data_IF_901382110184
#
_entry.id   IF_901382110184
#
_cell.length_a   1.000
_cell.length_b   1.000
_cell.length_c   1.000
_cell.angle_alpha   90.00
_cell.angle_beta   90.00
_cell.angle_gamma   90.00
#
_symmetry.space_group_name_H-M   'P 1'
#
loop_
_entity.id
_entity.type
_entity.pdbx_description
1 polymer ?
#
# COMPACT_ATOMS: atom_id res chain seq x y z
N UNK A 1 21.81 -11.16 32.12
CA UNK A 1 21.72 -10.15 30.85
C UNK A 1 20.03 -9.70 30.83
N UNK A 2 20.51 -8.69 30.07
CA UNK A 2 18.78 -8.26 29.49
C UNK A 2 18.80 -8.34 28.51
N UNK A 3 17.85 -8.44 27.66
CA UNK A 3 17.06 -9.11 26.65
C UNK A 3 15.27 -8.14 26.22
N UNK A 4 15.31 -7.60 24.92
CA UNK A 4 14.30 -6.92 24.62
C UNK A 4 13.69 -7.80 23.21
N UNK A 5 12.23 -8.01 23.32
CA UNK A 5 11.37 -8.45 23.12
C UNK A 5 10.67 -7.63 21.83
N UNK A 6 10.70 -7.64 20.74
CA UNK A 6 9.97 -6.60 19.65
C UNK A 6 8.44 -7.60 19.50
N UNK A 7 7.52 -6.20 19.79
CA UNK A 7 6.45 -6.16 20.04
C UNK A 7 6.22 -5.66 18.36
N UNK A 8 6.63 -4.84 17.91
CA UNK A 8 6.41 -4.17 16.02
C UNK A 8 7.48 -4.57 15.41
N UNK A 9 7.22 -4.71 14.04
CA UNK A 9 7.61 -4.73 13.28
C UNK A 9 8.95 -3.52 12.85
N UNK A 10 10.59 -4.04 13.30
CA UNK A 10 11.36 -2.87 13.27
C UNK A 10 11.72 -2.91 11.93
N UNK A 11 12.02 -1.62 11.69
CA UNK A 11 12.43 -1.53 10.16
C UNK A 11 13.69 -2.22 9.83
N UNK A 12 14.53 -2.81 8.54
CA UNK A 12 16.00 -3.15 8.90
C UNK A 12 15.70 -4.85 8.75
N UNK A 13 14.95 -4.77 9.78
CA UNK A 13 14.75 -6.52 9.92
C UNK A 13 13.91 -7.13 8.71
N UNK A 14 14.70 -8.27 8.30
CA UNK A 14 14.33 -9.37 6.99
C UNK A 14 13.00 -9.56 6.76
N UNK A 15 11.82 -9.65 8.32
CA UNK A 15 10.26 -9.67 8.08
C UNK A 15 10.20 -8.50 7.77
N UNK A 16 10.57 -7.13 8.38
CA UNK A 16 9.58 -6.21 8.46
C UNK A 16 9.14 -5.52 7.09
N UNK A 17 9.85 -5.76 5.82
CA UNK A 17 8.67 -5.62 4.48
C UNK A 17 7.72 -6.33 4.32
N UNK A 18 7.32 -7.35 4.76
CA UNK A 18 6.40 -8.58 4.55
C UNK A 18 5.24 -7.86 5.94
N UNK A 19 6.11 -7.31 6.80
CA UNK A 19 4.44 -7.43 7.24
C UNK A 19 4.25 -6.26 7.47
N UNK A 20 5.11 -4.87 6.84
CA UNK A 20 4.70 -3.88 6.58
C UNK A 20 3.73 -3.93 5.20
N UNK A 21 3.99 -4.57 4.09
CA UNK A 21 2.82 -4.80 2.60
C UNK A 21 1.64 -5.21 3.15
N UNK A 22 1.83 -6.36 3.96
CA UNK A 22 0.65 -7.20 4.47
C UNK A 22 0.04 -6.44 5.16
N UNK A 23 0.35 -4.90 6.07
CA UNK A 23 -0.61 -4.10 6.70
C UNK A 23 -1.55 -3.36 5.97
N UNK A 24 -0.57 -2.63 4.95
CA UNK A 24 -0.64 -1.71 4.10
C UNK A 24 -1.63 -2.05 2.49
N UNK A 25 -1.48 -3.62 2.62
CA UNK A 25 -2.12 -4.12 1.31
C UNK A 25 -3.45 -4.52 2.23
N UNK A 26 -3.58 -4.72 3.31
CA UNK A 26 -5.38 -4.60 4.24
C UNK A 26 -6.34 -3.64 3.98
N UNK A 27 -5.07 -2.36 4.59
CA UNK A 27 -6.04 -1.08 4.33
C UNK A 27 -6.30 -0.32 3.06
N UNK A 28 -5.51 -0.97 2.20
CA UNK A 28 -5.49 -0.16 0.73
C UNK A 28 -6.76 -1.17 -0.06
N UNK A 29 -7.29 -2.56 0.44
CA UNK A 29 -8.17 -3.32 0.07
C UNK A 29 -9.45 -2.08 1.30
N UNK A 30 -9.52 -2.60 1.93
CA UNK A 30 -10.34 -1.52 3.22
C UNK A 30 -10.94 -0.38 2.47
N UNK A 31 -9.94 0.49 1.65
CA UNK A 31 -10.42 1.59 1.04
C UNK A 31 -11.09 1.26 -0.58
N UNK A 32 -11.05 0.12 -0.68
CA UNK A 32 -11.78 -0.92 -2.24
C UNK A 32 -11.39 -0.84 -3.33
N UNK A 33 -9.26 -0.29 -3.50
CA UNK A 33 -8.71 -0.82 -4.32
C UNK A 33 -8.66 -2.75 -4.40
N UNK A 34 -8.59 -2.69 -5.57
CA UNK A 34 -8.02 -3.81 -5.77
C UNK A 34 -6.37 -3.87 -6.43
N UNK A 35 -5.72 -4.84 -5.67
CA UNK A 35 -4.18 -5.57 -6.35
C UNK A 35 -4.26 -5.80 -8.02
N UNK A 36 -3.72 -5.36 -8.62
CA UNK A 36 -3.25 -5.84 -10.23
C UNK A 36 -3.10 -7.11 -10.30
N UNK A 37 -3.59 -7.78 -11.13
CA UNK A 37 -2.93 -9.10 -11.77
C UNK A 37 -1.70 -9.34 -12.41
N UNK A 38 -1.19 -8.06 -12.80
CA UNK A 38 0.03 -8.49 -13.51
C UNK A 38 1.29 -7.84 -12.27
N UNK A 39 0.84 -6.81 -11.43
CA UNK A 39 1.89 -6.76 -10.56
C UNK A 39 1.06 -5.75 -8.45
N UNK A 40 1.76 -7.07 -7.70
CA UNK A 40 0.61 -6.78 -6.52
C UNK A 40 0.66 -5.54 -6.07
N UNK A 41 2.36 -4.86 -6.18
CA UNK A 41 2.49 -3.88 -5.65
C UNK A 41 1.45 -2.13 -6.19
N UNK A 42 0.71 -3.11 -7.14
CA UNK A 42 -0.02 -1.85 -8.05
C UNK A 42 -1.69 -1.85 -7.58
N UNK A 43 -2.03 -0.80 -7.16
CA UNK A 43 -3.78 -0.99 -7.16
C UNK A 43 -4.50 -0.05 -8.08
N UNK A 44 -5.62 -0.71 -7.99
CA UNK A 44 -6.44 0.48 -8.74
C UNK A 44 -7.54 0.35 -7.97
N UNK A 45 -8.71 1.26 -8.39
CA UNK A 45 -10.19 1.68 -8.46
C UNK A 45 -10.38 2.49 -9.38
N UNK A 46 -11.64 2.27 -10.02
CA UNK A 46 -12.40 2.79 -10.89
C UNK A 46 -12.07 2.30 -12.24
N UNK A 47 -12.43 3.30 -13.12
CA UNK A 47 -12.51 2.32 -14.87
C UNK A 47 -12.19 4.33 -15.24
N UNK A 48 -11.31 4.16 -16.66
CA UNK A 48 -11.41 5.54 -17.40
C UNK A 48 -11.17 6.72 -16.79
N UNK A 49 -11.90 7.54 -16.74
CA UNK A 49 -11.53 9.38 -16.42
C UNK A 49 -11.07 9.24 -14.97
N UNK A 50 -12.09 7.98 -13.95
CA UNK A 50 -12.16 7.99 -12.87
C UNK A 50 -11.27 6.88 -12.31
N UNK A 51 -10.50 6.63 -12.94
CA UNK A 51 -9.34 5.90 -12.51
C UNK A 51 -8.30 6.17 -11.65
N UNK A 52 -8.03 5.15 -10.12
CA UNK A 52 -7.32 6.10 -9.20
C UNK A 52 -6.35 4.49 -9.12
N UNK A 53 -5.28 5.22 -9.13
CA UNK A 53 -3.85 3.96 -9.57
C UNK A 53 -2.80 4.67 -8.49
N UNK A 54 -2.86 3.17 -7.62
CA UNK A 54 -1.23 3.69 -6.29
C UNK A 54 -0.50 2.51 -6.58
N UNK A 55 1.06 3.38 -6.57
CA UNK A 55 1.80 2.32 -6.57
C UNK A 55 3.10 2.39 -5.76
N UNK A 56 2.97 1.10 -5.41
CA UNK A 56 3.73 0.91 -3.29
C UNK A 56 5.14 0.37 -3.99
N UNK A 57 6.15 1.04 -3.56
CA UNK A 57 7.38 0.89 -3.56
C UNK A 57 8.30 0.45 -2.05
N UNK A 58 8.43 -0.21 -1.62
CA UNK A 58 8.76 -0.39 -0.30
C UNK A 58 8.20 0.78 0.80
N UNK A 59 8.69 1.37 0.86
CA UNK A 59 7.90 3.04 1.97
C UNK A 59 7.46 3.79 0.83
N UNK A 60 7.83 4.10 -0.16
CA UNK A 60 7.19 5.09 -0.52
C UNK A 60 5.74 4.60 -1.90
N UNK A 61 5.05 5.64 -1.69
CA UNK A 61 3.93 5.54 -2.41
C UNK A 61 3.26 6.52 -3.43
N UNK A 62 3.37 6.13 -4.56
CA UNK A 62 3.11 6.80 -5.86
C UNK A 62 1.43 6.90 -6.25
N UNK A 63 0.68 7.92 -5.97
CA UNK A 63 -0.64 8.44 -6.47
C UNK A 63 -0.96 8.76 -7.51
N UNK A 64 -1.49 8.28 -8.71
CA UNK A 64 -1.67 8.88 -9.64
C UNK A 64 -3.41 8.45 -10.26
N UNK A 65 -4.21 9.40 -10.91
CA UNK A 65 -5.37 9.68 -10.92
C UNK A 65 -5.56 11.11 -12.51
N UNK A 66 -6.66 10.69 -13.38
CA UNK A 66 -7.06 11.50 -14.01
C UNK A 66 -7.87 12.96 -13.38
N UNK A 67 -9.03 12.49 -12.31
CA UNK A 67 -9.63 13.28 -11.72
C UNK A 67 -9.37 13.64 -10.23
N UNK A 68 -8.73 14.78 -9.92
CA UNK A 68 -8.33 15.43 -8.94
C UNK A 68 -9.23 15.08 -7.38
N UNK A 69 -10.51 15.01 -7.85
CA UNK A 69 -11.52 14.64 -6.94
C UNK A 69 -11.05 13.40 -6.29
N UNK A 70 -11.05 12.63 -6.95
CA UNK A 70 -10.57 10.46 -6.66
C UNK A 70 -8.98 10.83 -5.85
N UNK A 71 -7.97 11.82 -6.18
CA UNK A 71 -6.75 11.89 -5.16
C UNK A 71 -7.31 12.88 -3.79
N UNK A 72 -8.47 13.86 -3.56
CA UNK A 72 -8.51 14.60 -2.66
C UNK A 72 -9.13 13.78 -1.28
N UNK A 73 -10.15 12.10 -1.64
CA UNK A 73 -11.28 11.94 -1.46
C UNK A 73 -9.66 10.48 -0.72
N UNK A 74 -9.00 9.98 -1.59
CA UNK A 74 -8.24 9.57 -1.14
C UNK A 74 -6.85 9.83 0.58
#
# INVERSE_FOLDING_TARGET
DKVCLLRKALYGLKQAGRSWHGRLDKELKTFGLIPSRADPCLYYQGRGEDILIVLVYVDDILIASRNVNNINRF
#
